data_IF_255522118584
#
_entry.id   IF_255522118584
#
_cell.length_a   1.000
_cell.length_b   1.000
_cell.length_c   1.000
_cell.angle_alpha   90.00
_cell.angle_beta   90.00
_cell.angle_gamma   90.00
#
_symmetry.space_group_name_H-M   'P 1'
#
loop_
_entity.id
_entity.type
_entity.pdbx_description
1 polymer ?
#
# COMPACT_ATOMS: atom_id res chain seq x y z
N UNK A 1 12.84 -10.52 3.82
CA UNK A 1 11.90 -9.48 4.69
C UNK A 1 12.02 -9.52 6.11
N UNK A 2 11.35 -8.88 6.96
CA UNK A 2 10.57 -9.15 8.02
C UNK A 2 8.72 -9.06 7.83
N UNK A 3 8.06 -9.47 8.25
CA UNK A 3 6.63 -9.38 7.68
C UNK A 3 6.40 -7.97 8.15
N UNK A 4 6.88 -7.55 9.41
CA UNK A 4 6.14 -5.92 9.74
C UNK A 4 7.00 -5.20 8.80
N UNK A 5 8.17 -5.25 7.73
CA UNK A 5 8.79 -4.57 7.07
C UNK A 5 7.92 -4.58 5.59
N UNK A 6 7.41 -5.59 5.36
CA UNK A 6 6.78 -5.90 4.03
C UNK A 6 5.23 -5.24 4.48
N UNK A 7 4.81 -5.17 5.25
CA UNK A 7 3.59 -4.36 6.14
C UNK A 7 3.51 -2.71 5.89
N UNK A 8 4.93 -2.23 5.97
CA UNK A 8 5.60 -1.05 6.00
C UNK A 8 5.65 -0.38 4.70
N UNK A 9 6.07 -1.24 4.32
CA UNK A 9 6.00 -1.60 2.66
C UNK A 9 4.74 -1.53 1.60
N UNK A 10 4.28 -1.89 1.87
CA UNK A 10 2.75 -2.36 1.06
C UNK A 10 1.79 -1.18 1.94
N UNK A 11 2.31 -0.30 2.91
CA UNK A 11 1.25 0.39 3.51
C UNK A 11 2.07 2.02 2.62
N UNK A 12 3.14 1.97 2.44
CA UNK A 12 3.70 2.61 1.82
C UNK A 12 3.32 3.16 0.38
N UNK A 13 3.47 2.04 0.03
CA UNK A 13 3.28 2.34 -1.92
C UNK A 13 1.70 2.08 -1.79
N UNK A 14 0.86 1.79 -0.89
CA UNK A 14 -0.33 1.91 -1.29
C UNK A 14 -0.95 3.32 -1.01
N UNK A 15 -0.18 3.87 -0.04
CA UNK A 15 -1.13 5.08 0.41
C UNK A 15 -0.08 6.41 -0.80
N UNK A 16 0.94 6.18 -1.52
CA UNK A 16 1.62 6.62 -2.52
C UNK A 16 -0.04 7.10 -3.47
N UNK A 17 0.02 5.70 -3.55
CA UNK A 17 -1.47 5.65 -4.89
C UNK A 17 -2.60 6.43 -4.63
N UNK A 18 -3.51 6.99 -3.39
CA UNK A 18 -4.35 7.27 -2.79
C UNK A 18 -4.06 8.85 -3.00
N UNK A 19 -2.57 9.45 -3.25
CA UNK A 19 -2.18 10.46 -3.15
C UNK A 19 -3.27 11.15 -4.62
N UNK A 20 -3.93 12.25 -4.34
CA UNK A 20 -4.33 13.21 -5.38
C UNK A 20 -3.18 14.03 -5.94
N UNK A 21 -2.13 14.38 -5.21
CA UNK A 21 -1.43 15.52 -5.96
C UNK A 21 0.23 14.73 -5.99
N UNK A 22 0.81 15.09 -6.66
CA UNK A 22 2.74 14.76 -6.60
C UNK A 22 2.85 15.16 -5.64
N UNK A 23 3.80 14.38 -4.99
CA UNK A 23 5.20 14.37 -3.68
C UNK A 23 5.57 15.61 -3.95
N UNK A 24 5.98 16.64 -2.70
CA UNK A 24 6.68 18.08 -2.69
C UNK A 24 7.92 17.24 -3.41
N UNK A 25 8.96 18.16 -3.65
CA UNK A 25 10.20 17.86 -4.33
C UNK A 25 11.04 17.46 -2.93
N UNK A 26 11.57 17.88 -1.92
CA UNK A 26 11.46 17.32 -1.04
C UNK A 26 11.65 16.19 -0.29
N UNK A 27 10.56 15.47 -0.39
CA UNK A 27 10.03 14.44 -0.07
C UNK A 27 10.53 13.63 -1.13
N UNK A 28 10.24 13.56 -2.19
CA UNK A 28 10.20 12.79 -3.37
C UNK A 28 12.06 12.56 -3.45
N UNK A 29 12.79 13.70 -3.13
CA UNK A 29 14.42 13.53 -3.11
C UNK A 29 14.92 12.22 -1.82
N UNK A 30 14.37 12.98 -0.84
CA UNK A 30 14.37 11.95 -0.28
C UNK A 30 13.88 10.36 0.00
N UNK A 31 12.80 10.06 -0.79
CA UNK A 31 11.86 8.83 -1.64
C UNK A 31 13.43 8.19 -2.19
N UNK A 32 13.81 8.86 -2.97
CA UNK A 32 14.74 8.41 -4.17
C UNK A 32 16.28 8.19 -3.48
N UNK A 33 16.34 8.04 -2.11
CA UNK A 33 17.83 7.86 -1.75
C UNK A 33 17.14 6.20 -0.89
N UNK A 34 16.09 6.25 -0.92
CA UNK A 34 15.92 4.79 -0.23
C UNK A 34 16.30 3.44 -0.76
N UNK A 35 17.02 2.38 -0.13
CA UNK A 35 17.41 1.24 -0.21
C UNK A 35 16.88 0.52 0.05
N UNK A 36 15.60 -0.19 -0.62
CA UNK A 36 15.19 -1.47 -0.46
C UNK A 36 15.45 -2.70 -0.64
N UNK A 37 16.18 -4.04 0.65
CA UNK A 37 15.70 -3.91 1.77
C UNK A 37 15.61 -3.15 3.04
N UNK A 38 16.69 -2.72 2.83
CA UNK A 38 17.53 -2.10 4.03
C UNK A 38 17.39 -0.64 4.06
N UNK A 39 16.72 -0.13 3.99
CA UNK A 39 15.96 1.39 4.12
C UNK A 39 14.37 1.73 4.95
N UNK A 40 13.61 0.36 5.05
CA UNK A 40 12.55 0.16 4.66
C UNK A 40 12.46 0.88 5.76
N UNK A 41 12.33 0.56 7.21
CA UNK A 41 12.12 1.43 8.53
C UNK A 41 12.11 3.19 8.27
N UNK A 42 12.97 3.76 7.40
CA UNK A 42 13.02 5.09 6.84
C UNK A 42 12.20 5.57 6.58
N UNK A 43 10.79 4.78 5.52
CA UNK A 43 9.34 4.95 5.13
C UNK A 43 8.33 5.68 6.18
N UNK A 44 7.94 5.30 7.31
CA UNK A 44 7.57 5.69 8.56
C UNK A 44 8.19 7.71 8.64
N UNK A 45 9.19 7.44 8.63
CA UNK A 45 9.77 8.90 9.20
C UNK A 45 9.07 10.52 7.13
N UNK A 46 9.12 9.63 6.37
CA UNK A 46 9.16 9.84 5.29
C UNK A 46 7.41 10.53 4.73
N UNK A 47 7.05 9.02 5.44
CA UNK A 47 5.15 9.36 5.51
C UNK A 47 4.87 10.52 6.35
N UNK A 48 5.61 10.73 7.61
CA UNK A 48 5.27 11.90 8.35
C UNK A 48 5.44 13.19 8.15
N UNK A 49 6.68 12.83 7.18
CA UNK A 49 6.92 14.49 6.65
C UNK A 49 6.47 15.41 6.17
N UNK A 50 5.06 14.69 5.42
CA UNK A 50 4.63 15.17 4.54
C UNK A 50 3.09 15.05 4.89
N UNK A 51 1.66 15.62 5.24
CA UNK A 51 0.54 15.38 6.22
C UNK A 51 -0.33 14.49 5.39
N UNK A 52 -0.75 14.81 4.02
CA UNK A 52 -1.31 13.68 3.21
C UNK A 52 -1.08 12.57 3.15
N UNK A 53 0.60 12.13 2.68
CA UNK A 53 1.19 10.44 2.68
C UNK A 53 1.18 10.39 4.05
N UNK A 54 1.55 10.82 5.00
CA UNK A 54 0.91 10.47 6.71
C UNK A 54 -0.70 10.01 6.83
N UNK A 55 -1.42 10.41 6.59
CA UNK A 55 -2.70 10.04 6.72
C UNK A 55 -3.26 8.99 6.03
N UNK A 56 -2.74 9.02 4.42
CA UNK A 56 -2.97 7.93 3.37
C UNK A 56 -2.01 6.60 4.35
N UNK A 57 -0.88 6.80 4.66
CA UNK A 57 -0.05 5.50 5.21
C UNK A 57 -0.77 5.37 6.56
N UNK A 58 -1.41 6.15 7.32
CA UNK A 58 -1.94 5.64 8.70
C UNK A 58 -3.03 4.76 8.40
N UNK A 59 -3.94 5.08 7.25
CA UNK A 59 -5.43 4.42 7.21
C UNK A 59 -5.03 3.52 6.97
N UNK A 60 -4.02 3.16 5.60
CA UNK A 60 -3.72 1.76 5.14
C UNK A 60 -3.14 0.76 6.25
N UNK A 61 -2.22 0.97 7.19
CA UNK A 61 -1.64 0.92 8.05
C UNK A 61 -2.74 0.12 9.02
N UNK A 62 -3.95 0.99 9.68
CA UNK A 62 -4.63 0.38 10.50
C UNK A 62 -5.81 -0.42 9.54
N UNK A 63 -6.04 -0.71 8.15
CA UNK A 63 -6.31 -1.89 7.34
C UNK A 63 -6.02 -2.76 7.27
N UNK A 64 -4.86 -3.28 6.76
CA UNK A 64 -3.96 -4.17 6.99
C UNK A 64 -4.01 -4.66 8.71
N UNK A 65 -3.86 -3.88 9.46
CA UNK A 65 -3.79 -4.10 10.72
C UNK A 65 -5.06 -5.10 11.56
N UNK A 66 -6.08 -4.19 10.83
CA UNK A 66 -7.88 -4.96 10.79
C UNK A 66 -7.79 -6.06 10.48
N UNK A 67 -7.18 -6.62 9.13
CA UNK A 67 -7.46 -7.62 8.05
C UNK A 67 -6.64 -8.91 9.07
N UNK A 68 -5.45 -8.19 9.51
CA UNK A 68 -4.70 -9.54 10.18
C UNK A 68 -5.10 -9.54 11.23
N UNK A 69 -5.97 -8.75 12.58
CA UNK A 69 -6.30 -9.07 12.45
C UNK A 69 -7.86 -9.71 13.11
N UNK A 70 -8.83 -9.50 11.89
CA UNK A 70 -9.34 -10.33 11.59
C UNK A 70 -9.69 -12.14 10.85
N UNK A 71 -8.32 -12.16 10.63
CA UNK A 71 -7.59 -13.59 10.32
C UNK A 71 -7.20 -14.53 11.37
N UNK A 72 -6.95 -14.02 12.44
CA UNK A 72 -6.61 -14.73 13.63
C UNK A 72 -7.96 -14.88 14.38
N UNK A 73 -9.12 -14.71 13.98
CA UNK A 73 -10.51 -15.30 14.48
C UNK A 73 -11.06 -16.07 14.30
N UNK A 74 -10.70 -16.45 13.34
CA UNK A 74 -11.56 -17.70 12.51
C UNK A 74 -12.73 -17.37 11.40
N UNK A 75 -13.13 -18.20 10.12
CA UNK A 75 -13.88 -17.48 9.89
C UNK A 75 -14.99 -16.25 9.24
N UNK A 76 -14.67 -15.04 8.11
CA UNK A 76 -15.57 -13.80 8.20
C UNK A 76 -17.08 -14.02 8.46
N UNK A 77 -18.05 -13.33 9.39
CA UNK A 77 -19.19 -13.18 8.82
C UNK A 77 -19.44 -12.62 7.41
N UNK A 78 -20.41 -13.38 7.09
CA UNK A 78 -20.60 -12.86 5.35
C UNK A 78 -21.63 -11.74 4.96
N UNK A 79 -21.67 -10.63 5.86
CA UNK A 79 -22.32 -9.36 6.14
C UNK A 79 -22.03 -7.99 6.87
N UNK A 80 -21.58 -7.16 6.28
CA UNK A 80 -21.36 -5.78 6.42
C UNK A 80 -21.96 -4.50 5.56
N UNK A 81 -22.39 -3.53 6.46
CA UNK A 81 -23.68 -2.47 6.08
C UNK A 81 -23.63 -1.68 4.84
N UNK A 82 -24.13 -1.33 3.74
CA UNK A 82 -23.62 -0.77 2.48
C UNK A 82 -24.03 0.99 3.20
N UNK A 83 -22.97 1.34 2.94
CA UNK A 83 -23.50 2.75 2.10
C UNK A 83 -21.67 3.75 2.57
N UNK A 84 -21.94 3.76 3.86
CA UNK A 84 -19.78 4.36 4.19
C UNK A 84 -19.13 3.00 4.22
N UNK A 85 -19.47 2.07 3.95
CA UNK A 85 -18.35 0.71 3.92
C UNK A 85 -18.25 0.25 2.44
N UNK A 86 -19.07 1.36 1.46
CA UNK A 86 -18.42 0.58 0.25
C UNK A 86 -16.58 0.81 -0.56
N UNK A 87 -16.98 2.49 -0.15
CA UNK A 87 -14.99 2.42 -0.70
C UNK A 87 -14.35 2.30 0.58
N UNK A 88 -14.20 2.01 2.13
CA UNK A 88 -13.15 1.22 2.76
C UNK A 88 -13.59 -0.20 2.11
N UNK A 89 -14.50 -1.21 2.14
CA UNK A 89 -14.73 -1.99 1.86
C UNK A 89 -13.71 -2.69 0.56
N UNK A 90 -14.15 -1.75 -0.50
CA UNK A 90 -13.01 -1.85 -1.63
C UNK A 90 -11.90 -1.59 -1.48
N UNK A 91 -11.32 -0.83 -0.97
CA UNK A 91 -9.65 -0.92 -0.16
C UNK A 91 -9.50 -2.06 0.33
N UNK A 92 -10.32 -2.30 1.33
CA UNK A 92 -9.86 -3.35 2.09
C UNK A 92 -9.90 -4.66 1.48
N UNK A 93 -11.00 -5.00 0.78
CA UNK A 93 -10.63 -6.04 -0.45
C UNK A 93 -9.67 -6.14 -1.29
N UNK A 94 -9.19 -5.16 -2.22
CA UNK A 94 -8.09 -4.98 -2.58
C UNK A 94 -6.42 -5.04 -1.46
N UNK A 95 -7.10 -4.05 -0.56
CA UNK A 95 -5.88 -5.03 0.26
C UNK A 95 -5.54 -6.35 0.55
N UNK A 96 -6.75 -7.08 1.16
CA UNK A 96 -6.83 -8.39 1.02
C UNK A 96 -6.31 -9.15 -0.10
N UNK A 97 -6.71 -8.86 -1.14
CA UNK A 97 -5.90 -9.78 -2.96
C UNK A 97 -4.66 -9.00 -2.80
N UNK A 98 -4.22 -8.45 -2.46
CA UNK A 98 -2.71 -8.06 -2.51
C UNK A 98 -1.94 -8.61 -1.56
N UNK A 99 -2.21 -8.54 -0.17
CA UNK A 99 -1.56 -8.79 0.76
C UNK A 99 -1.66 -10.43 0.60
N UNK A 100 -2.49 -11.19 -0.32
CA UNK A 100 -2.66 -12.65 -0.12
C UNK A 100 -1.68 -13.29 -1.81
N UNK A 101 -1.82 -12.59 -2.71
CA UNK A 101 -0.96 -12.40 -3.85
C UNK A 101 0.78 -11.33 -3.82
N UNK A 102 0.50 -10.42 -2.68
CA UNK A 102 1.88 -10.15 -3.31
C UNK A 102 3.08 -11.23 -2.08
N UNK A 103 4.08 -11.59 -2.45
CA UNK A 103 5.22 -12.46 -1.58
C UNK A 103 6.09 -11.01 -1.63
N UNK A 104 6.95 -11.38 -0.32
CA UNK A 104 8.10 -10.52 -0.51
C UNK A 104 8.49 -9.80 -1.47
N UNK A 105 8.82 -11.04 -2.51
CA UNK A 105 9.98 -11.03 -4.31
C UNK A 105 9.06 -9.76 -5.01
N UNK A 106 8.05 -9.73 -5.17
CA UNK A 106 6.77 -9.55 -5.36
C UNK A 106 7.08 -8.13 -5.16
N UNK A 107 6.85 -7.77 -4.53
CA UNK A 107 6.77 -6.78 -3.29
C UNK A 107 8.10 -5.75 -3.60
N UNK A 108 8.79 -6.22 -3.37
CA UNK A 108 10.16 -5.22 -3.53
C UNK A 108 10.24 -4.87 -5.18
N UNK A 109 10.09 -6.25 -6.01
CA UNK A 109 10.03 -5.98 -7.55
C UNK A 109 9.22 -4.74 -7.84
N UNK A 110 7.84 -4.53 -7.50
CA UNK A 110 7.37 -3.51 -7.60
C UNK A 110 7.07 -2.10 -6.59
N UNK A 111 7.99 -2.29 -5.77
CA UNK A 111 8.43 -0.94 -4.76
C UNK A 111 9.84 -0.43 -5.63
N UNK A 112 10.47 -1.00 -5.65
CA UNK A 112 11.76 -0.32 -6.30
C UNK A 112 11.49 0.89 -7.43
N UNK A 113 10.24 0.35 -8.36
CA UNK A 113 10.66 1.34 -9.48
C UNK A 113 9.71 2.52 -8.74
N UNK A 114 8.84 2.25 -7.92
CA UNK A 114 7.99 3.71 -7.63
C UNK A 114 8.80 4.61 -6.70
N UNK A 115 9.68 3.62 -5.65
CA UNK A 115 10.73 4.65 -4.92
C UNK A 115 11.62 5.56 -5.33
N UNK A 116 11.75 4.88 -7.02
CA UNK A 116 12.79 5.31 -7.44
C UNK A 116 12.44 6.55 -9.06
N UNK A 117 11.11 6.43 -8.76
CA UNK A 117 10.78 7.37 -9.92
C UNK A 117 11.06 8.63 -9.49
N UNK A 118 11.05 9.37 -10.86
CA UNK A 118 10.83 11.14 -10.89
C UNK A 118 9.51 11.74 -9.91
N UNK A 119 8.69 10.72 -9.75
CA UNK A 119 7.17 10.97 -10.11
C UNK A 119 6.82 9.73 -9.70
N UNK A 120 6.98 9.64 -8.19
CA UNK A 120 6.46 7.91 -7.58
C UNK A 120 5.12 7.77 -7.15
N UNK A 121 4.15 9.32 -7.26
CA UNK A 121 2.63 9.05 -7.22
C UNK A 121 1.83 8.63 -8.40
N UNK A 122 2.59 8.83 -9.13
CA UNK A 122 2.17 8.55 -10.88
C UNK A 122 2.63 7.18 -11.23
N UNK A 123 3.96 6.69 -11.12
CA UNK A 123 3.69 5.48 -10.86
C UNK A 123 3.24 4.70 -9.90
N UNK A 124 3.12 4.79 -8.90
CA UNK A 124 2.45 3.95 -8.05
C UNK A 124 1.01 3.78 -8.38
N UNK A 125 0.57 4.42 -9.17
CA UNK A 125 -1.37 5.11 -9.99
C UNK A 125 -1.22 3.98 -10.89
N UNK A 126 -0.16 3.89 -11.73
CA UNK A 126 0.23 3.10 -12.72
C UNK A 126 -0.29 1.58 -12.55
N UNK A 127 1.03 1.92 -11.56
CA UNK A 127 1.22 0.06 -11.08
C UNK A 127 0.28 -0.52 -10.39
N UNK A 128 -0.30 0.09 -9.50
CA UNK A 128 -1.79 -0.41 -8.96
C UNK A 128 -3.04 -0.67 -9.59
N UNK A 129 -3.18 0.09 -10.22
CA UNK A 129 -4.04 -0.26 -11.52
C UNK A 129 -4.07 -1.03 -12.18
N UNK A 130 -2.77 -1.92 -12.54
CA UNK A 130 -2.81 -2.79 -13.33
C UNK A 130 -3.10 -3.69 -12.76
N UNK A 131 -2.30 -4.17 -11.69
CA UNK A 131 -2.22 -5.37 -10.40
C UNK A 131 -3.74 -5.14 -9.85
N UNK A 132 -4.69 -4.09 -9.82
CA UNK A 132 -5.94 -4.39 -9.62
C UNK A 132 -6.97 -5.00 -10.84
N UNK A 133 -6.20 -4.25 -11.84
CA UNK A 133 -7.28 -4.95 -12.90
C UNK A 133 -7.18 -6.58 -13.23
N UNK A 134 -5.59 -6.32 -12.78
CA UNK A 134 -5.20 -8.38 -12.80
C UNK A 134 -6.07 -9.14 -12.54
N UNK A 135 -6.19 -8.36 -11.29
CA UNK A 135 -7.16 -9.28 -9.89
C UNK A 135 -8.56 -9.03 -10.26
N UNK A 136 -8.96 -8.45 -10.88
CA UNK A 136 -10.41 -8.19 -11.06
C UNK A 136 -11.23 -8.88 -12.57
N UNK A 137 -10.03 -9.89 -13.15
CA UNK A 137 -9.89 -10.62 -14.56
C UNK A 137 -10.46 -11.99 -14.14
N UNK A 138 -11.25 -12.68 -14.56
CA UNK A 138 -11.56 -14.03 -14.08
C UNK A 138 -11.03 -15.19 -14.82
N UNK A 139 -10.13 -15.78 -14.41
CA UNK A 139 -9.04 -16.77 -15.02
C UNK A 139 -10.10 -17.88 -15.54
N UNK A 140 -9.64 -17.80 -16.89
CA UNK A 140 -10.16 -18.88 -18.10
C UNK A 140 -10.96 -20.22 -17.69
#
# INVERSE_FOLDING_TARGET
>A
MKPIEASELKAFIFALYQLDSPLPETVQAQLNKINIPADISKLYDIAKSYSPLATSYENVWQSLDAISKQRSKGPLPAKIDRVAEQQSTEINNILVAIDEQLDDQSLTEIARPILQASDSVTVAKNTWAIIIRSLQMPMP
#
